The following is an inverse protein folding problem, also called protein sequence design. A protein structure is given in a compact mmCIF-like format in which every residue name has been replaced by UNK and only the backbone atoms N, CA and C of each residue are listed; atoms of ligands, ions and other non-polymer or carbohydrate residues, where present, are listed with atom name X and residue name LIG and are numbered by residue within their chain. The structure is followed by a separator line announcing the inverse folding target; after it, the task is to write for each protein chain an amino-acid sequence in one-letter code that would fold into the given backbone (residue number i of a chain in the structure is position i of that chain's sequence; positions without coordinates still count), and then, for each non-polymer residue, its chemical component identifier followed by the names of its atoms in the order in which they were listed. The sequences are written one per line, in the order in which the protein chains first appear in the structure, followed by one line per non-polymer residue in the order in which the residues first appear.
data_IF_046548657399
#
_entry.id   IF_046548657399
#
_cell.length_a   1.000
_cell.length_b   1.000
_cell.length_c   1.000
_cell.angle_alpha   90.00
_cell.angle_beta   90.00
_cell.angle_gamma   90.00
#
_symmetry.space_group_name_H-M   'P 1'
#
loop_
_entity.id
_entity.type
_entity.pdbx_description
1 polymer ?
#
# COMPACT_ATOMS: atom_id res chain seq x y z
N UNK A 1 -31.68 -7.18 -19.32
CA UNK A 1 -30.45 -6.10 -19.99
C UNK A 1 -29.82 -6.37 -18.79
N UNK A 2 -29.88 -5.74 -17.69
CA UNK A 2 -28.26 -5.18 -17.10
C UNK A 2 -27.52 -6.29 -16.68
N UNK A 3 -27.87 -7.59 -16.24
CA UNK A 3 -26.55 -8.45 -16.65
C UNK A 3 -25.79 -8.49 -17.20
N UNK A 4 -25.92 -8.74 -18.65
CA UNK A 4 -24.96 -9.27 -19.92
C UNK A 4 -24.10 -7.79 -19.37
N UNK A 5 -24.44 -6.37 -19.34
CA UNK A 5 -23.96 -5.03 -19.61
C UNK A 5 -22.88 -5.42 -18.20
N UNK A 6 -22.98 -5.60 -16.94
CA UNK A 6 -22.16 -5.65 -16.31
C UNK A 6 -21.09 -6.72 -16.59
N UNK A 7 -21.45 -8.13 -16.86
CA UNK A 7 -20.47 -9.21 -17.34
C UNK A 7 -19.78 -8.80 -18.29
N UNK A 8 -20.10 -7.57 -19.65
CA UNK A 8 -19.26 -7.45 -20.29
C UNK A 8 -18.12 -6.55 -19.50
N UNK A 9 -18.73 -5.50 -18.83
CA UNK A 9 -17.72 -4.36 -18.38
C UNK A 9 -16.84 -4.93 -17.63
N UNK A 10 -17.25 -6.29 -16.68
CA UNK A 10 -15.98 -6.81 -15.75
C UNK A 10 -15.12 -7.62 -16.86
N UNK A 11 -15.58 -8.18 -17.72
CA UNK A 11 -14.30 -8.93 -18.99
C UNK A 11 -13.84 -7.73 -19.33
N UNK A 12 -14.09 -6.38 -19.62
CA UNK A 12 -13.38 -5.46 -20.63
C UNK A 12 -12.12 -5.23 -19.04
N UNK A 13 -12.22 -4.60 -18.18
CA UNK A 13 -11.60 -4.46 -16.78
C UNK A 13 -10.50 -5.88 -16.75
N UNK A 14 -10.79 -6.95 -16.96
CA UNK A 14 -9.70 -7.57 -16.57
C UNK A 14 -9.07 -7.92 -17.91
N UNK A 15 -9.37 -7.70 -18.86
CA UNK A 15 -8.65 -7.63 -20.30
C UNK A 15 -7.45 -6.29 -19.59
N UNK A 16 -7.81 -5.44 -19.53
CA UNK A 16 -7.39 -4.06 -19.38
C UNK A 16 -6.52 -4.22 -18.71
N UNK A 17 -6.88 -4.99 -17.14
CA UNK A 17 -5.61 -5.46 -16.27
C UNK A 17 -4.57 -6.46 -16.48
N UNK A 18 -4.54 -7.44 -17.28
CA UNK A 18 -4.04 -8.14 -17.74
C UNK A 18 -3.07 -7.86 -18.59
N UNK A 19 -3.49 -6.64 -20.05
CA UNK A 19 -2.43 -5.58 -20.59
C UNK A 19 -2.11 -4.98 -19.79
N UNK A 20 -2.32 -4.77 -19.03
CA UNK A 20 -1.24 -3.33 -18.13
C UNK A 20 -0.65 -4.19 -17.15
N UNK A 21 -0.74 -4.98 -16.77
CA UNK A 21 0.44 -6.16 -16.12
C UNK A 21 1.08 -6.75 -16.98
N UNK A 22 0.98 -6.96 -18.46
CA UNK A 22 1.90 -7.61 -18.88
C UNK A 22 3.02 -6.46 -19.34
N UNK A 23 2.16 -5.26 -20.01
CA UNK A 23 3.19 -3.98 -19.95
C UNK A 23 4.28 -3.64 -18.93
N UNK A 24 3.63 -4.19 -17.82
CA UNK A 24 4.43 -3.62 -16.33
C UNK A 24 5.27 -4.48 -15.99
N UNK A 25 5.46 -5.66 -16.64
CA UNK A 25 6.50 -6.51 -16.31
C UNK A 25 7.54 -6.26 -17.38
N UNK A 26 7.55 -6.03 -18.75
CA UNK A 26 7.90 -5.51 -20.10
C UNK A 26 8.99 -4.17 -19.53
N UNK A 27 8.07 -3.23 -19.38
CA UNK A 27 8.44 -1.35 -19.17
C UNK A 27 9.41 -1.94 -17.78
N UNK A 28 10.78 -1.21 -18.00
CA UNK A 28 11.79 -1.16 -16.91
C UNK A 28 13.39 -0.56 -17.27
N UNK A 29 13.65 -0.52 -16.62
CA UNK A 29 15.04 0.03 -16.88
C UNK A 29 16.28 -0.49 -17.90
N UNK A 30 16.21 -1.83 -18.11
CA UNK A 30 16.55 -2.57 -19.29
C UNK A 30 14.97 -3.12 -19.82
N UNK A 31 15.29 -2.67 -21.29
CA UNK A 31 13.91 -2.75 -22.00
C UNK A 31 14.12 -4.43 -22.54
N UNK A 32 13.14 -5.25 -21.84
CA UNK A 32 13.06 -6.59 -22.65
C UNK A 32 12.00 -6.57 -23.30
N UNK A 33 12.15 -6.99 -24.17
CA UNK A 33 11.17 -7.18 -25.29
C UNK A 33 10.02 -8.26 -25.05
N UNK A 34 8.51 -8.56 -25.45
CA UNK A 34 7.50 -9.13 -25.44
C UNK A 34 7.47 -10.28 -25.52
N UNK A 35 8.71 -10.89 -26.87
CA UNK A 35 9.00 -12.01 -27.07
C UNK A 35 9.83 -12.99 -26.07
N UNK A 36 10.71 -12.24 -25.21
CA UNK A 36 11.61 -12.45 -24.13
C UNK A 36 10.89 -12.76 -22.52
N UNK A 37 9.87 -12.00 -22.36
CA UNK A 37 8.87 -12.26 -21.31
C UNK A 37 8.38 -13.46 -21.63
N UNK A 38 7.70 -13.99 -22.96
CA UNK A 38 6.83 -15.02 -23.31
C UNK A 38 7.96 -15.88 -22.59
N UNK A 39 9.16 -15.93 -23.51
CA UNK A 39 10.41 -17.03 -23.72
C UNK A 39 11.08 -17.48 -21.84
N UNK A 40 11.02 -16.64 -21.13
CA UNK A 40 11.36 -16.27 -19.35
C UNK A 40 10.22 -16.78 -18.69
N UNK A 41 8.78 -16.38 -19.32
CA UNK A 41 7.63 -17.70 -18.37
C UNK A 41 7.70 -18.98 -18.63
N UNK A 42 8.01 -19.62 -20.34
CA UNK A 42 7.85 -20.69 -20.18
C UNK A 42 9.37 -21.23 -19.80
N UNK A 43 10.50 -20.43 -19.78
CA UNK A 43 11.81 -21.20 -19.36
C UNK A 43 11.61 -21.57 -17.87
N UNK A 44 10.82 -20.61 -16.74
CA UNK A 44 10.00 -20.96 -15.72
C UNK A 44 9.44 -22.30 -15.55
N UNK A 45 8.71 -22.93 -16.57
CA UNK A 45 8.11 -24.06 -16.40
C UNK A 45 8.85 -24.94 -16.27
N UNK A 46 10.25 -25.02 -17.48
CA UNK A 46 11.37 -25.97 -17.72
C UNK A 46 12.60 -26.02 -16.76
N UNK A 47 12.52 -25.27 -15.22
CA UNK A 47 13.44 -24.78 -15.07
C UNK A 47 14.60 -24.12 -15.72
N UNK A 48 14.57 -23.95 -16.87
CA UNK A 48 15.97 -23.61 -17.38
C UNK A 48 16.39 -22.00 -17.26
N UNK A 49 16.18 -21.72 -16.28
CA UNK A 49 16.29 -19.98 -15.66
C UNK A 49 17.79 -19.35 -16.08
N UNK A 50 19.01 -19.79 -16.87
CA UNK A 50 20.18 -19.74 -17.26
C UNK A 50 20.37 -17.94 -17.82
N UNK A 51 19.26 -17.52 -18.14
CA UNK A 51 19.53 -16.46 -18.57
C UNK A 51 19.32 -15.11 -17.46
N UNK A 52 20.29 -13.97 -17.36
CA UNK A 52 20.14 -13.00 -16.71
C UNK A 52 18.73 -12.22 -16.79
N UNK A 53 17.85 -12.60 -17.73
CA UNK A 53 16.85 -11.00 -17.84
C UNK A 53 15.68 -12.36 -17.52
N UNK A 54 15.78 -13.26 -17.59
CA UNK A 54 14.73 -14.14 -17.08
C UNK A 54 14.59 -14.14 -15.25
N UNK A 55 16.06 -13.48 -14.78
CA UNK A 55 16.14 -13.41 -13.48
C UNK A 55 15.44 -12.08 -12.67
N UNK A 56 15.80 -11.07 -13.56
CA UNK A 56 14.91 -9.64 -13.71
C UNK A 56 14.03 -9.82 -13.64
N UNK A 57 12.90 -10.31 -14.50
CA UNK A 57 11.74 -10.12 -14.66
C UNK A 57 11.34 -10.94 -13.57
N UNK A 58 11.56 -11.89 -12.99
CA UNK A 58 11.13 -12.94 -11.90
C UNK A 58 11.44 -12.25 -10.14
N UNK A 59 12.50 -11.88 -10.09
CA UNK A 59 12.85 -11.41 -8.56
C UNK A 59 12.76 -9.96 -8.70
N UNK A 60 12.36 -9.19 -9.38
CA UNK A 60 12.11 -7.70 -9.31
C UNK A 60 10.94 -7.09 -9.92
N UNK A 61 10.30 -7.35 -10.94
CA UNK A 61 9.71 -6.90 -11.95
C UNK A 61 8.10 -7.41 -11.51
N UNK A 62 8.04 -8.82 -11.45
CA UNK A 62 7.04 -10.30 -11.35
C UNK A 62 6.78 -9.43 -9.70
N UNK A 63 7.27 -9.37 -8.92
CA UNK A 63 6.85 -8.99 -7.33
C UNK A 63 6.28 -7.75 -7.21
N UNK A 64 6.69 -6.50 -8.09
CA UNK A 64 6.21 -5.57 -8.36
C UNK A 64 5.09 -5.03 -9.19
N UNK A 65 5.02 -6.14 -10.21
CA UNK A 65 3.71 -5.53 -10.57
C UNK A 65 2.21 -5.83 -9.51
N UNK A 66 2.85 -7.17 -9.45
CA UNK A 66 1.71 -8.14 -7.97
C UNK A 66 1.20 -7.23 -6.93
N UNK A 67 2.46 -6.68 -6.51
CA UNK A 67 2.13 -5.98 -5.14
C UNK A 67 0.97 -4.53 -5.76
N UNK A 68 1.52 -4.23 -6.86
CA UNK A 68 0.90 -2.74 -7.40
C UNK A 68 -0.27 -3.31 -7.36
N UNK A 69 -0.85 -4.53 -8.26
CA UNK A 69 -2.43 -4.97 -8.34
C UNK A 69 -3.19 -5.48 -6.84
N UNK A 70 -2.39 -5.95 -5.95
CA UNK A 70 -2.77 -6.10 -4.35
C UNK A 70 -3.09 -4.72 -3.77
N UNK A 71 -2.43 -4.23 -3.99
CA UNK A 71 -2.21 -2.84 -3.06
C UNK A 71 -3.35 -1.73 -3.94
N UNK A 72 -3.65 -1.88 -5.10
CA UNK A 72 -4.40 -1.36 -5.78
C UNK A 72 -6.12 -1.94 -5.62
N UNK A 73 -5.95 -3.13 -5.89
CA UNK A 73 -7.24 -3.52 -5.66
C UNK A 73 -7.93 -3.60 -3.43
N UNK A 74 -7.15 -3.79 -2.60
CA UNK A 74 -6.99 -3.48 -1.42
C UNK A 74 -7.68 -1.92 -1.33
N UNK A 75 -6.76 -1.00 -1.72
CA UNK A 75 -7.37 0.80 -1.68
C UNK A 75 -8.46 0.68 -2.11
N UNK A 76 -8.49 0.09 -3.31
CA UNK A 76 -10.08 0.21 -4.23
C UNK A 76 -11.44 -0.40 -3.53
N UNK A 77 -11.00 -1.76 -3.01
CA UNK A 77 -11.89 -1.90 -2.04
C UNK A 77 -12.35 -1.00 -0.30
N UNK A 78 -11.12 -0.72 0.01
CA UNK A 78 -11.13 -0.01 1.08
C UNK A 78 -12.06 1.48 0.84
N UNK A 79 -11.65 1.86 -0.38
CA UNK A 79 -12.34 3.42 -0.89
C UNK A 79 -13.63 3.24 -1.06
N UNK A 80 -14.13 2.00 -1.93
CA UNK A 80 -15.28 1.61 -2.09
C UNK A 80 -16.65 1.52 -0.38
N UNK A 81 -16.01 0.91 0.14
CA UNK A 81 -16.24 0.41 1.57
C UNK A 81 -17.23 1.84 2.35
N UNK A 82 -15.68 2.66 2.46
CA UNK A 82 -15.75 4.26 2.88
C UNK A 82 -16.93 4.72 2.88
N UNK A 83 -17.18 5.03 1.23
CA UNK A 83 -17.80 5.67 0.43
C UNK A 83 -19.47 5.28 0.47
N UNK A 84 -19.60 3.92 0.78
CA UNK A 84 -20.46 2.81 0.89
C UNK A 84 -21.24 3.54 2.28
N UNK A 85 -20.04 3.53 3.18
CA UNK A 85 -20.44 3.80 4.89
C UNK A 85 -21.22 4.91 5.22
N UNK A 86 -19.79 5.84 4.51
CA UNK A 86 -20.44 7.02 4.70
C UNK A 86 -21.71 8.10 3.93
N UNK A 87 -22.01 7.06 3.47
CA UNK A 87 -22.72 7.45 2.18
C UNK A 87 -22.31 8.90 0.87
N UNK A 88 -20.57 8.87 1.54
CA UNK A 88 -20.61 10.26 0.83
C UNK A 88 -19.22 9.95 -0.21
N UNK A 89 -19.78 10.05 -1.88
CA UNK A 89 -18.11 9.74 -2.57
C UNK A 89 -16.74 10.72 -2.34
N UNK A 90 -16.92 11.39 -1.67
CA UNK A 90 -16.06 12.12 -0.96
C UNK A 90 -15.11 11.46 0.33
N UNK A 91 -15.51 10.60 0.70
CA UNK A 91 -15.22 9.72 1.65
C UNK A 91 -13.85 8.93 1.43
N UNK A 92 -13.10 9.30 1.98
CA UNK A 92 -11.45 8.47 1.69
C UNK A 92 -10.89 7.75 3.32
N UNK A 93 -10.90 6.45 3.03
CA UNK A 93 -10.10 5.39 4.06
C UNK A 93 -9.06 5.94 4.85
N UNK A 94 -8.44 7.19 4.87
CA UNK A 94 -7.11 7.46 5.71
C UNK A 94 -7.77 8.71 6.62
N UNK A 95 -9.56 9.09 6.42
CA UNK A 95 -9.49 10.14 7.31
C UNK A 95 -9.56 9.80 8.51
N UNK A 96 -9.62 7.85 9.04
CA UNK A 96 -10.05 7.78 10.43
C UNK A 96 -8.22 7.30 11.02
N UNK A 97 -7.13 8.39 11.04
CA UNK A 97 -5.91 8.88 11.38
C UNK A 97 -5.11 7.26 11.14
N UNK A 98 -5.38 6.63 9.92
CA UNK A 98 -4.66 4.98 9.69
C UNK A 98 -3.51 5.37 9.27
N UNK A 99 -3.84 6.18 8.18
CA UNK A 99 -2.54 6.68 7.36
C UNK A 99 -1.39 7.66 8.29
N UNK A 100 -1.80 8.78 8.86
CA UNK A 100 -0.73 9.47 10.30
C UNK A 100 -0.63 8.44 10.65
N UNK A 101 -1.18 7.47 11.34
CA UNK A 101 -0.83 6.28 12.27
C UNK A 101 0.52 5.43 12.00
N UNK A 102 0.05 5.25 10.40
CA UNK A 102 1.57 4.11 9.99
C UNK A 102 2.64 4.85 9.54
N UNK A 103 2.43 6.25 9.38
CA UNK A 103 3.81 7.26 8.80
C UNK A 103 4.31 7.42 10.43
N UNK A 104 3.70 7.82 11.65
CA UNK A 104 4.53 7.76 13.08
C UNK A 104 5.36 6.41 13.12
N UNK A 105 4.32 5.42 13.23
CA UNK A 105 4.78 4.26 13.65
C UNK A 105 6.22 3.70 12.36
N UNK A 106 6.17 4.08 11.64
CA UNK A 106 7.15 3.86 10.41
C UNK A 106 8.45 4.47 10.61
N UNK A 107 8.34 6.11 11.10
CA UNK A 107 9.13 6.76 11.43
C UNK A 107 9.76 6.82 12.78
N UNK A 108 9.20 6.16 13.60
CA UNK A 108 9.70 5.84 14.85
C UNK A 108 10.63 4.58 14.66
N UNK A 109 10.33 3.37 13.72
CA UNK A 109 10.75 2.43 13.35
C UNK A 109 12.04 2.73 12.78
N UNK A 110 12.16 3.74 11.98
CA UNK A 110 13.29 4.09 11.22
C UNK A 110 14.36 4.93 12.18
N UNK A 111 14.36 5.97 12.88
CA UNK A 111 14.53 6.75 13.99
C UNK A 111 15.18 6.08 15.01
N UNK A 112 14.43 5.04 15.28
CA UNK A 112 14.96 4.06 16.48
C UNK A 112 16.13 2.93 16.02
N UNK A 113 15.93 2.60 14.34
CA UNK A 113 17.04 1.82 13.90
C UNK A 113 16.83 -0.07 14.48
N UNK A 114 14.88 -0.02 14.30
CA UNK A 114 14.54 -1.45 15.11
C UNK A 114 14.99 -2.33 14.09
N UNK A 115 15.70 -3.40 14.43
CA UNK A 115 15.86 -4.80 13.74
C UNK A 115 14.84 -5.48 13.41
N UNK A 116 15.13 -5.36 11.97
CA UNK A 116 13.80 -6.56 11.22
C UNK A 116 13.68 -7.68 11.39
N UNK A 117 12.32 -8.53 11.90
CA UNK A 117 12.29 -9.60 12.24
C UNK A 117 11.94 -10.44 11.04
N UNK A 118 13.41 -11.39 10.93
CA UNK A 118 13.33 -12.29 9.66
C UNK A 118 13.24 -11.67 8.46
N UNK A 119 11.84 -12.08 7.61
CA UNK A 119 11.82 -11.58 6.16
C UNK A 119 10.84 -10.18 6.56
N UNK A 120 10.10 -10.33 7.88
CA UNK A 120 9.70 -8.98 7.72
C UNK A 120 10.23 -7.64 8.21
N UNK A 121 9.79 -6.59 7.43
CA UNK A 121 10.45 -5.20 7.81
C UNK A 121 9.55 -4.54 8.96
N UNK A 122 10.68 -4.17 9.98
CA UNK A 122 10.47 -3.58 11.21
C UNK A 122 9.45 -2.05 11.37
N UNK A 123 9.70 -1.70 9.95
CA UNK A 123 9.27 -0.53 9.33
C UNK A 123 7.54 -0.83 9.24
N UNK A 124 7.41 -1.92 8.21
CA UNK A 124 6.17 -2.09 7.89
C UNK A 124 5.64 -2.82 9.45
N UNK A 125 5.67 -3.35 10.16
CA UNK A 125 5.31 -4.15 11.05
C UNK A 125 4.64 -2.85 11.89
N UNK A 126 5.74 -1.75 12.53
CA UNK A 126 5.37 -0.45 13.29
C UNK A 126 4.26 0.51 12.78
N UNK A 127 4.19 0.30 11.22
CA UNK A 127 3.35 1.15 10.21
C UNK A 127 2.26 0.55 10.67
N UNK A 128 2.28 -0.46 10.74
CA UNK A 128 0.60 -1.34 11.23
C UNK A 128 0.05 -1.09 11.94
N UNK A 129 1.05 -1.85 13.02
CA UNK A 129 1.08 -1.24 14.33
C UNK A 129 0.10 0.01 14.44
N UNK A 130 1.00 1.35 13.80
CA UNK A 130 0.72 2.44 14.42
C UNK A 130 -0.62 2.73 13.68
N UNK A 131 -1.13 2.33 12.58
CA UNK A 131 -2.55 2.33 12.15
C UNK A 131 -3.39 1.85 12.46
N UNK A 132 -3.22 0.77 13.35
CA UNK A 132 -4.15 0.00 14.26
C UNK A 132 -4.70 0.74 15.22
N UNK A 133 -3.67 1.37 16.16
CA UNK A 133 -3.36 1.94 17.29
C UNK A 133 -4.02 3.20 17.08
N UNK A 134 -4.42 3.72 15.54
CA UNK A 134 -4.61 5.43 15.24
C UNK A 134 -5.81 5.36 15.32
N UNK A 135 -6.52 3.89 14.24
CA UNK A 135 -7.63 3.45 13.88
C UNK A 135 -8.32 3.10 15.31
N UNK A 136 -7.93 2.62 16.47
CA UNK A 136 -8.92 2.13 17.65
C UNK A 136 -8.79 3.37 18.20
N UNK A 137 -8.06 4.09 18.64
CA UNK A 137 -7.84 5.66 19.43
C UNK A 137 -8.66 6.87 18.58
N UNK A 138 -9.13 6.70 17.36
CA UNK A 138 -10.44 7.59 16.67
C UNK A 138 -11.49 6.62 17.08
N UNK A 139 -11.72 5.89 16.85
CA UNK A 139 -12.95 4.60 17.18
C UNK A 139 -13.47 5.24 18.47
N UNK A 140 -12.52 4.87 19.43
CA UNK A 140 -12.73 5.14 21.20
C UNK A 140 -13.11 6.48 21.50
N UNK A 141 -12.52 7.25 20.64
CA UNK A 141 -12.83 9.07 21.02
C UNK A 141 -13.79 9.23 20.57
N UNK A 142 -14.21 8.62 19.18
CA UNK A 142 -15.71 8.60 18.11
C UNK A 142 -16.95 8.24 19.39
N UNK A 143 -17.15 7.46 20.39
CA UNK A 143 -17.52 7.06 21.32
C UNK A 143 -18.01 8.05 22.48
N UNK A 144 -16.87 8.64 22.43
CA UNK A 144 -16.88 10.04 23.78
C UNK A 144 -17.38 11.11 23.17
N UNK A 145 -17.72 11.26 21.99
CA UNK A 145 -18.00 12.24 21.54
C UNK A 145 -19.64 13.27 21.66
N UNK A 146 -20.69 12.87 22.56
CA UNK A 146 -21.86 12.96 22.85
C UNK A 146 -23.08 12.50 21.47
N UNK A 147 -23.63 13.86 21.32
CA UNK A 147 -24.39 13.51 20.19
C UNK A 147 -24.39 13.69 18.70
N UNK A 148 -22.72 13.84 18.00
CA UNK A 148 -22.98 13.73 16.69
C UNK A 148 -23.34 12.34 15.87
N UNK A 149 -23.75 12.50 14.94
CA UNK A 149 -23.99 11.18 14.11
C UNK A 149 -22.45 10.10 14.15
N UNK A 150 -22.79 8.60 14.59
CA UNK A 150 -21.80 8.01 14.86
C UNK A 150 -20.47 8.42 13.52
N UNK A 151 -20.53 8.02 12.66
CA UNK A 151 -20.07 8.55 11.04
C UNK A 151 -19.14 9.91 11.51
N UNK A 152 -19.94 10.91 11.67
CA UNK A 152 -19.26 12.29 12.02
C UNK A 152 -18.13 12.81 13.32
N UNK A 153 -18.79 12.15 13.92
CA UNK A 153 -17.81 11.60 15.56
C UNK A 153 -16.30 10.95 14.94
N UNK A 154 -16.53 9.71 14.18
CA UNK A 154 -15.84 9.51 14.09
C UNK A 154 -14.76 9.73 12.71
N UNK A 155 -15.01 11.02 11.86
CA UNK A 155 -14.45 11.69 11.50
C UNK A 155 -13.45 12.45 11.71
N UNK A 156 -14.41 13.63 12.98
CA UNK A 156 -14.09 14.64 13.83
C UNK A 156 -12.44 13.70 14.64
N UNK A 157 -12.79 12.85 15.38
CA UNK A 157 -11.87 12.22 15.99
C UNK A 157 -10.72 11.34 15.09
N UNK A 158 -11.01 11.38 13.57
CA UNK A 158 -10.03 10.73 12.84
C UNK A 158 -8.80 12.48 12.38
N UNK A 159 -9.42 13.51 11.90
CA UNK A 159 -8.95 14.14 11.75
C UNK A 159 -8.23 14.65 12.87
N UNK A 160 -9.01 15.19 14.16
CA UNK A 160 -7.77 15.45 15.69
C UNK A 160 -6.47 14.34 15.48
N UNK A 161 -7.05 13.22 15.73
CA UNK A 161 -5.81 12.21 16.04
C UNK A 161 -4.94 12.24 14.66
N UNK A 162 -4.96 12.51 13.08
CA UNK A 162 -4.22 12.63 12.06
C UNK A 162 -3.06 14.53 12.58
N UNK A 163 -3.84 15.48 12.60
CA UNK A 163 -3.09 16.01 13.71
C UNK A 163 -2.50 16.09 14.36
N UNK A 164 -2.76 15.60 15.19
CA UNK A 164 -1.70 14.80 16.70
C UNK A 164 -0.69 13.85 16.19
N UNK A 165 -0.74 13.03 15.43
CA UNK A 165 0.10 12.21 14.62
C UNK A 165 1.12 13.03 13.79
N UNK A 166 0.72 13.84 13.16
CA UNK A 166 1.94 14.32 12.01
C UNK A 166 2.58 15.56 13.09
N UNK A 167 1.61 16.06 13.97
CA UNK A 167 2.49 16.99 14.98
C UNK A 167 3.98 16.16 15.68
N UNK A 168 3.68 14.86 16.16
CA UNK A 168 4.49 14.12 16.20
C UNK A 168 5.38 13.61 15.74
N UNK A 169 4.90 13.50 14.41
CA UNK A 169 5.71 12.89 13.11
C UNK A 169 6.94 14.26 12.95
N UNK A 170 6.44 15.30 12.40
CA UNK A 170 6.88 16.39 12.51
C UNK A 170 8.13 16.71 13.62
N UNK A 171 7.51 16.87 15.04
CA UNK A 171 8.68 16.96 15.97
C UNK A 171 9.84 15.61 15.78
N UNK A 172 9.94 14.60 15.24
CA UNK A 172 10.61 13.73 15.63
C UNK A 172 11.67 14.10 14.31
N UNK A 173 11.15 14.37 13.17
CA UNK A 173 11.94 14.85 11.88
C UNK A 173 12.68 15.99 12.64
N UNK A 174 12.60 16.65 13.40
CA UNK A 174 13.15 18.09 14.03
C UNK A 174 14.51 17.71 14.78
N UNK A 175 13.99 16.57 15.51
CA UNK A 175 14.92 16.04 16.64
C UNK A 175 16.05 15.27 15.75
N UNK A 176 15.36 14.52 14.79
CA UNK A 176 16.13 13.54 14.40
C UNK A 176 16.41 13.64 12.96
N UNK A 177 17.19 14.63 12.47
CA UNK A 177 17.57 15.23 11.05
C UNK A 177 18.18 14.45 9.94
N UNK A 178 19.17 13.68 11.04
CA UNK A 178 19.79 12.98 9.70
C UNK A 178 19.59 11.96 9.15
N UNK A 179 18.09 11.20 10.15
CA UNK A 179 17.23 10.29 9.17
C UNK A 179 16.01 10.66 8.58
N UNK A 180 15.90 12.05 8.24
CA UNK A 180 15.02 12.73 7.86
C UNK A 180 14.51 12.23 6.36
N UNK A 181 15.79 11.92 5.32
CA UNK A 181 15.05 12.11 4.24
C UNK A 181 15.15 10.21 4.02
N UNK A 182 15.15 9.07 4.64
CA UNK A 182 14.85 7.92 5.04
C UNK A 182 13.01 7.71 5.27
N UNK A 183 12.98 8.69 6.45
CA UNK A 183 11.39 9.02 6.83
C UNK A 183 10.66 9.26 5.75
N UNK A 184 11.54 10.49 4.95
CA UNK A 184 10.60 11.00 3.27
C UNK A 184 10.35 10.10 2.38
N UNK A 185 11.49 9.27 2.08
CA UNK A 185 11.32 8.51 1.11
C UNK A 185 10.42 7.36 1.54
N UNK A 186 10.13 7.52 2.61
CA UNK A 186 9.36 5.87 2.85
C UNK A 186 7.69 6.60 2.99
N UNK A 187 7.77 7.89 3.20
CA UNK A 187 6.03 8.64 3.41
C UNK A 187 5.43 8.81 2.43
N UNK A 188 6.63 8.89 0.87
CA UNK A 188 6.15 9.50 -0.52
C UNK A 188 5.55 8.50 -0.56
N UNK A 189 5.73 6.60 -0.29
CA UNK A 189 5.60 5.53 -0.91
C UNK A 189 6.69 5.04 -1.90
N UNK A 190 6.29 3.86 -2.51
CA UNK A 190 6.96 3.49 -3.31
C UNK A 190 6.83 1.63 -3.76
N UNK A 191 7.01 1.40 -4.63
CA UNK A 191 6.99 -0.09 -4.96
C UNK A 191 8.46 -0.68 -5.28
N UNK A 192 9.47 0.00 -5.30
CA UNK A 192 10.70 -0.01 -5.78
C UNK A 192 11.68 -1.04 -4.68
N UNK A 193 11.22 -1.65 -3.52
CA UNK A 193 11.94 -2.34 -3.20
C UNK A 193 11.29 -3.75 -2.99
N UNK A 194 10.01 -3.72 -3.59
CA UNK A 194 9.46 -5.34 -3.57
C UNK A 194 10.22 -6.47 -3.95
N UNK A 195 9.48 -7.38 -2.86
CA UNK A 195 10.32 -8.77 -2.85
C UNK A 195 8.99 -9.81 -2.53
N UNK A 196 9.44 -11.01 -3.26
CA UNK A 196 8.99 -12.18 -2.92
C UNK A 196 8.33 -12.16 -1.46
N UNK A 197 9.15 -11.89 -0.50
CA UNK A 197 8.80 -11.92 0.99
C UNK A 197 7.91 -11.02 1.30
N UNK A 198 8.02 -9.47 0.59
CA UNK A 198 7.26 -8.48 0.66
C UNK A 198 5.71 -9.20 0.34
N UNK A 199 5.49 -9.77 -0.55
CA UNK A 199 3.99 -10.26 -0.85
C UNK A 199 3.06 -10.98 -0.16
N UNK A 200 3.81 -11.99 0.33
CA UNK A 200 3.88 -13.03 1.64
C UNK A 200 3.51 -12.87 3.00
N UNK A 201 3.90 -11.51 3.13
CA UNK A 201 4.02 -10.71 4.57
C UNK A 201 2.84 -9.76 4.75
#
# INVERSE_FOLDING_TARGET
MPRRRYLSIIGILLILLFLTALYGISAGAVSIPFIEVWRSLKALFIQDIQNTNGTILFTLRLPRVLLAMAVGASLSVAGAGFQGFFRNPLADPYVIGASSGAALGAALAIVLTLPSFGPVSSTSLCAFIGALLATFMAFALSRFAGDPPPAVALLLAGTALSAFFSALLSLILVIKDRDMHRVYYWLLGGLGMSSWSELVT
#
